data_IF_382837644919
#
_entry.id   IF_382837644919
#
_cell.length_a   1.000
_cell.length_b   1.000
_cell.length_c   1.000
_cell.angle_alpha   90.00
_cell.angle_beta   90.00
_cell.angle_gamma   90.00
#
_symmetry.space_group_name_H-M   'P 1'
#
loop_
_entity.id
_entity.type
_entity.pdbx_description
1 polymer ?
#
# COMPACT_ATOMS: atom_id res chain seq x y z
N UNK A 1 -4.74 -29.20 31.99
CA UNK A 1 -4.10 -27.63 31.19
C UNK A 1 -5.02 -26.32 32.03
N UNK A 2 -3.75 -25.55 33.15
CA UNK A 2 -4.89 -24.69 33.67
C UNK A 2 -5.33 -23.36 32.97
N UNK A 3 -6.30 -22.78 33.40
CA UNK A 3 -7.02 -22.00 33.19
C UNK A 3 -6.10 -20.64 32.46
N UNK A 4 -4.98 -20.63 33.38
CA UNK A 4 -3.64 -19.87 33.50
C UNK A 4 -2.89 -19.85 31.91
N UNK A 5 -2.79 -21.25 32.05
CA UNK A 5 -2.03 -21.37 30.69
C UNK A 5 -2.52 -21.35 29.34
N UNK A 6 -3.71 -21.58 29.84
CA UNK A 6 -4.67 -21.57 28.12
C UNK A 6 -4.36 -19.66 28.09
N UNK A 7 -4.67 -18.27 28.73
CA UNK A 7 -4.72 -17.41 29.00
C UNK A 7 -3.37 -17.12 28.23
N UNK A 8 -2.24 -17.37 28.89
CA UNK A 8 -0.90 -16.87 28.24
C UNK A 8 -0.77 -17.94 27.10
N UNK A 9 -1.04 -18.58 26.72
CA UNK A 9 -1.13 -19.42 25.59
C UNK A 9 -1.51 -18.38 24.30
N UNK A 10 -2.88 -18.38 24.75
CA UNK A 10 -3.58 -17.44 23.88
C UNK A 10 -2.95 -15.79 23.94
N UNK A 11 -2.91 -15.35 24.60
CA UNK A 11 -2.14 -13.94 24.35
C UNK A 11 -0.83 -13.93 23.52
N UNK A 12 0.00 -14.90 24.15
CA UNK A 12 1.04 -15.34 23.33
C UNK A 12 0.41 -15.14 21.35
N UNK A 13 0.00 -16.48 20.91
CA UNK A 13 -0.99 -16.41 20.05
C UNK A 13 -1.16 -15.25 19.06
N UNK A 14 -1.92 -14.62 19.93
CA UNK A 14 -2.50 -13.05 19.50
C UNK A 14 -1.48 -12.28 19.05
N UNK A 15 -0.36 -11.98 19.64
CA UNK A 15 0.54 -11.10 19.64
C UNK A 15 1.32 -11.54 17.95
N UNK A 16 1.81 -12.81 18.13
CA UNK A 16 2.16 -13.17 16.84
C UNK A 16 1.35 -13.02 15.80
N UNK A 17 -0.15 -13.26 15.68
CA UNK A 17 -1.20 -13.17 14.83
C UNK A 17 -1.09 -11.50 14.47
N UNK A 18 -1.12 -10.51 15.47
CA UNK A 18 -1.39 -9.33 15.41
C UNK A 18 -0.25 -8.84 14.48
N UNK A 19 0.83 -9.18 15.07
CA UNK A 19 2.31 -8.49 13.96
C UNK A 19 2.50 -9.30 13.19
N UNK A 20 1.70 -10.31 12.40
CA UNK A 20 1.70 -11.07 11.26
C UNK A 20 0.82 -9.76 10.54
N UNK A 21 -0.41 -9.94 10.82
CA UNK A 21 -1.81 -9.29 10.15
C UNK A 21 -1.23 -7.61 10.10
N UNK A 22 -0.79 -7.25 10.72
CA UNK A 22 0.19 -5.43 10.69
C UNK A 22 1.48 -5.34 9.50
N UNK A 23 2.27 -6.54 9.47
CA UNK A 23 3.03 -6.58 8.62
C UNK A 23 2.37 -6.65 6.98
N UNK A 24 1.49 -7.47 6.90
CA UNK A 24 1.14 -7.80 5.58
C UNK A 24 -0.14 -6.51 5.21
N UNK A 25 -0.93 -6.06 6.36
CA UNK A 25 -1.10 -5.04 5.78
C UNK A 25 -0.38 -3.80 5.36
N UNK A 26 0.16 -3.21 5.76
CA UNK A 26 1.56 -2.59 5.95
C UNK A 26 2.35 -2.64 4.54
N UNK A 27 2.40 -4.11 4.08
CA UNK A 27 2.95 -4.62 2.65
C UNK A 27 1.69 -4.03 1.66
N UNK A 28 1.02 -4.81 2.14
CA UNK A 28 -0.66 -4.41 0.36
C UNK A 28 -0.72 -2.57 1.06
N UNK A 29 -0.31 -1.81 1.34
CA UNK A 29 -1.17 -0.27 1.85
C UNK A 29 0.50 0.26 0.57
N UNK A 30 1.43 -0.18 1.99
CA UNK A 30 2.77 0.38 1.54
C UNK A 30 2.84 0.44 -0.10
N UNK A 31 2.93 -0.83 -0.95
CA UNK A 31 2.70 -1.07 -2.25
C UNK A 31 1.63 -0.55 -2.88
N UNK A 32 0.92 0.32 -2.74
CA UNK A 32 -0.50 1.06 -2.77
C UNK A 32 -0.03 2.67 -2.75
N UNK A 33 0.84 3.07 -1.88
CA UNK A 33 0.90 4.30 -1.87
C UNK A 33 2.19 4.44 -2.97
N UNK A 34 3.04 3.22 -2.46
CA UNK A 34 3.73 3.85 -3.86
C UNK A 34 3.69 3.88 -5.55
N UNK A 35 3.02 2.89 -5.45
CA UNK A 35 2.66 3.05 -7.04
C UNK A 35 1.81 4.48 -7.13
N UNK A 36 1.15 4.94 -6.13
CA UNK A 36 0.13 6.08 -6.39
C UNK A 36 1.39 7.16 -6.26
N UNK A 37 2.48 7.61 -5.46
CA UNK A 37 3.62 8.07 -5.42
C UNK A 37 3.97 8.41 -6.62
N UNK A 38 4.69 6.89 -7.44
CA UNK A 38 5.51 7.01 -8.61
C UNK A 38 4.24 7.64 -9.75
N UNK A 39 3.11 7.24 -9.46
CA UNK A 39 1.89 7.22 -10.74
C UNK A 39 1.92 8.95 -10.29
N UNK A 40 1.83 9.91 -9.56
CA UNK A 40 1.52 10.48 -9.33
C UNK A 40 2.57 12.00 -9.59
N UNK A 41 4.10 10.98 -9.50
CA UNK A 41 5.09 11.54 -10.01
C UNK A 41 5.12 11.94 -11.43
N UNK A 42 5.20 10.59 -11.94
CA UNK A 42 5.30 10.88 -13.54
C UNK A 42 4.33 11.57 -14.22
N UNK A 43 3.16 11.77 -13.55
CA UNK A 43 2.04 12.97 -14.42
C UNK A 43 2.28 14.33 -13.71
N UNK A 44 2.50 14.12 -12.94
CA UNK A 44 3.30 16.01 -12.51
C UNK A 44 4.71 15.95 -12.69
N UNK A 45 5.75 15.19 -13.12
CA UNK A 45 7.22 15.11 -13.37
C UNK A 45 7.14 16.77 -14.67
N UNK A 46 6.51 16.40 -15.48
CA UNK A 46 5.84 17.43 -17.06
C UNK A 46 5.28 18.62 -16.12
N UNK A 47 4.57 18.72 -15.19
CA UNK A 47 4.35 20.09 -14.98
C UNK A 47 5.53 20.84 -13.97
N UNK A 48 6.20 19.74 -12.98
CA UNK A 48 7.53 20.49 -12.50
C UNK A 48 8.57 20.84 -13.53
N UNK A 49 8.79 20.00 -14.78
CA UNK A 49 9.29 20.48 -15.71
C UNK A 49 10.88 19.65 -16.09
N UNK A 50 10.46 18.74 -15.42
CA UNK A 50 11.18 17.47 -15.54
C UNK A 50 11.16 17.00 -17.07
N UNK A 51 11.79 16.73 -17.57
CA UNK A 51 11.70 16.13 -19.02
C UNK A 51 11.96 14.71 -18.81
N UNK A 52 11.11 13.52 -18.79
CA UNK A 52 11.38 12.19 -18.69
C UNK A 52 11.98 11.87 -20.07
N UNK A 53 12.51 11.37 -20.08
CA UNK A 53 14.10 10.77 -21.69
C UNK A 53 13.06 9.63 -21.59
N UNK A 54 12.94 9.12 -21.02
CA UNK A 54 11.94 7.74 -21.11
C UNK A 54 11.18 6.87 -19.64
N UNK A 55 9.51 7.46 -19.78
CA UNK A 55 8.65 6.67 -21.80
C UNK A 55 8.35 8.47 -22.49
N UNK A 56 8.24 8.54 -23.79
CA UNK A 56 7.90 9.74 -24.23
C UNK A 56 6.74 10.05 -24.25
N UNK A 57 6.22 11.42 -24.11
CA UNK A 57 4.94 11.49 -24.72
C UNK A 57 4.06 10.96 -25.90
N UNK A 58 3.29 10.70 -26.16
CA UNK A 58 1.89 10.42 -24.93
C UNK A 58 2.00 8.99 -24.11
N UNK A 59 2.50 8.26 -24.43
CA UNK A 59 3.08 7.00 -23.35
C UNK A 59 3.22 6.90 -22.12
N UNK A 60 3.80 7.99 -21.74
CA UNK A 60 4.30 8.88 -20.29
C UNK A 60 3.24 9.46 -19.83
N UNK A 61 2.08 9.74 -20.38
CA UNK A 61 0.63 10.09 -19.50
C UNK A 61 0.19 9.22 -19.34
N UNK A 62 -0.24 7.89 -20.24
CA UNK A 62 -1.19 6.72 -20.14
C UNK A 62 -0.99 6.34 -19.08
N UNK A 63 0.96 5.89 -18.67
CA UNK A 63 1.70 4.72 -18.14
C UNK A 63 1.17 5.24 -16.79
N UNK A 64 1.65 7.21 -16.24
CA UNK A 64 1.27 7.93 -15.17
C UNK A 64 -0.21 7.85 -14.74
N UNK A 65 -0.92 7.58 -16.16
CA UNK A 65 -2.49 7.66 -15.16
C UNK A 65 -3.00 6.22 -14.96
N UNK A 66 -2.29 5.16 -15.32
CA UNK A 66 -2.67 4.08 -15.07
C UNK A 66 -1.94 3.71 -13.73
N UNK A 67 -0.93 3.63 -13.29
CA UNK A 67 -0.14 3.86 -12.23
C UNK A 67 -1.08 4.90 -11.18
N UNK A 68 -1.69 5.90 -11.35
CA UNK A 68 -2.02 6.78 -10.41
C UNK A 68 -3.66 5.84 -10.36
N UNK A 69 -4.11 5.51 -11.15
CA UNK A 69 -6.11 4.55 -11.14
C UNK A 69 -5.40 3.73 -10.32
N UNK A 70 -4.86 2.87 -10.51
CA UNK A 70 -4.34 0.93 -10.07
C UNK A 70 -3.88 1.87 -8.42
N UNK A 71 -2.89 2.64 -8.68
CA UNK A 71 -2.80 3.09 -7.19
C UNK A 71 -3.71 3.68 -6.40
N UNK A 72 -4.50 4.29 -6.85
CA UNK A 72 -5.41 4.84 -6.42
C UNK A 72 -6.55 3.37 -5.48
N UNK A 73 -6.88 2.92 -6.39
CA UNK A 73 -7.45 1.47 -6.25
C UNK A 73 -7.38 0.70 -5.12
N UNK A 74 -5.95 0.21 -5.34
CA UNK A 74 -4.86 -0.17 -4.32
C UNK A 74 -4.95 0.70 -2.94
N UNK A 75 -4.98 1.28 -2.99
CA UNK A 75 -5.00 2.51 -1.57
C UNK A 75 -6.41 2.51 -1.31
N UNK A 76 -7.26 2.49 -1.75
CA UNK A 76 -9.04 2.30 -1.58
C UNK A 76 -9.08 1.57 -0.82
N UNK A 77 -8.66 0.13 -1.86
CA UNK A 77 -8.80 -1.20 -1.11
C UNK A 77 -8.16 -1.58 0.63
N UNK A 78 -6.59 -0.96 0.22
CA UNK A 78 -6.11 -0.94 1.75
C UNK A 78 -6.80 -0.01 3.09
N UNK A 79 -7.03 1.07 2.17
CA UNK A 79 -7.35 2.05 3.32
C UNK A 79 -9.08 1.80 3.91
N UNK A 80 -9.92 0.75 3.19
CA UNK A 80 -11.49 0.09 3.59
C UNK A 80 -10.70 -1.08 4.51
N UNK A 81 -9.13 -1.72 4.98
CA UNK A 81 -9.11 -2.67 5.34
C UNK A 81 -8.61 -1.83 6.65
N UNK A 82 -8.31 -1.07 6.57
CA UNK A 82 -8.68 -0.06 8.31
C UNK A 82 -9.18 -1.00 8.90
N UNK A 83 -8.71 -2.05 9.68
CA UNK A 83 -9.24 -2.42 11.15
C UNK A 83 -9.68 -1.03 12.23
N UNK A 84 -10.59 -0.55 12.10
CA UNK A 84 -11.43 0.19 13.08
C UNK A 84 -12.30 -1.06 13.50
N UNK A 85 -11.67 -1.62 14.59
CA UNK A 85 -11.93 -2.05 15.65
C UNK A 85 -11.08 -2.30 16.56
#
# INVERSE_FOLDING_TARGET
MSEFERKYQDEYQKKKLDAYVLRRSLMDFGMGLIYFAIGGFFVFAKQLGYELRFPQPPFSYIFGGLCLVYGAFRFYRGYRKNYTN
#
